data_IF_046758482537
#
_entry.id   IF_046758482537
#
_cell.length_a   1.000
_cell.length_b   1.000
_cell.length_c   1.000
_cell.angle_alpha   90.00
_cell.angle_beta   90.00
_cell.angle_gamma   90.00
#
_symmetry.space_group_name_H-M   'P 1'
#
loop_
_entity.id
_entity.type
_entity.pdbx_description
1 polymer ?
#
# COMPACT_ATOMS: atom_id res chain seq x y z
N UNK A 1 20.39 -15.98 19.01
CA UNK A 1 20.20 -16.23 17.90
C UNK A 1 18.83 -15.11 17.69
N UNK A 2 18.54 -13.51 18.91
CA UNK A 2 17.47 -12.71 18.58
C UNK A 2 17.82 -11.38 18.43
N UNK A 3 19.18 -10.94 19.62
CA UNK A 3 19.26 -9.83 19.74
C UNK A 3 20.34 -9.54 18.34
N UNK A 4 21.06 -10.30 18.08
CA UNK A 4 21.98 -9.72 17.36
C UNK A 4 21.67 -9.20 15.89
N UNK A 5 20.48 -9.66 15.50
CA UNK A 5 19.09 -9.53 14.31
C UNK A 5 17.98 -7.88 14.31
N UNK A 6 18.11 -7.59 15.80
CA UNK A 6 16.96 -6.97 16.50
C UNK A 6 17.94 -6.13 16.17
N UNK A 7 19.01 -5.47 16.98
CA UNK A 7 20.19 -4.14 17.14
C UNK A 7 20.15 -3.77 15.72
N UNK A 8 20.88 -4.78 14.79
CA UNK A 8 21.15 -3.60 13.59
C UNK A 8 19.31 -3.24 12.86
N UNK A 9 18.72 -3.99 13.02
CA UNK A 9 17.01 -3.10 12.61
C UNK A 9 16.62 -2.07 13.68
N UNK A 10 16.86 -2.04 14.67
CA UNK A 10 17.05 -0.75 15.37
C UNK A 10 17.73 0.46 15.19
N UNK A 11 18.65 0.18 14.95
CA UNK A 11 19.51 1.37 14.29
C UNK A 11 19.24 1.87 13.18
N UNK A 12 18.38 0.85 12.05
CA UNK A 12 17.74 1.92 10.98
C UNK A 12 16.51 2.68 11.46
N UNK A 13 16.31 2.87 12.49
CA UNK A 13 14.88 3.60 13.23
C UNK A 13 15.38 4.78 13.38
N UNK A 14 16.68 4.86 13.99
CA UNK A 14 17.44 5.56 15.06
C UNK A 14 17.52 7.13 13.90
N UNK A 15 17.68 8.05 14.68
CA UNK A 15 17.65 9.13 14.20
C UNK A 15 19.33 9.58 13.76
N UNK A 16 19.81 10.20 12.88
CA UNK A 16 20.77 10.47 12.20
C UNK A 16 21.13 11.82 13.27
N UNK A 17 22.63 12.20 13.28
CA UNK A 17 22.69 13.52 13.97
C UNK A 17 21.98 14.35 13.29
N UNK A 18 22.23 14.34 11.83
CA UNK A 18 21.59 15.53 11.34
C UNK A 18 20.04 15.72 10.91
N UNK A 19 18.97 14.60 11.32
CA UNK A 19 17.70 13.90 10.79
C UNK A 19 17.07 15.07 11.62
N UNK A 20 16.68 16.21 10.43
CA UNK A 20 15.57 17.10 10.75
C UNK A 20 14.74 16.60 10.46
N UNK A 21 13.28 17.48 11.44
CA UNK A 21 11.56 16.81 10.76
C UNK A 21 11.20 16.58 9.48
N UNK A 22 11.63 17.38 8.69
CA UNK A 22 11.76 17.55 7.15
C UNK A 22 12.49 16.42 5.98
N UNK A 23 13.58 16.01 6.86
CA UNK A 23 14.27 14.95 6.34
C UNK A 23 13.66 13.69 6.58
N UNK A 24 13.21 13.58 7.94
CA UNK A 24 12.03 12.33 8.52
C UNK A 24 11.24 12.28 7.57
N UNK A 25 10.52 13.50 7.34
CA UNK A 25 8.99 12.97 6.68
C UNK A 25 8.69 12.38 5.70
N UNK A 26 10.19 12.92 4.58
CA UNK A 26 10.44 12.44 3.33
C UNK A 26 11.14 11.29 3.12
N UNK A 27 12.11 10.58 3.89
CA UNK A 27 12.82 9.28 3.53
C UNK A 27 12.09 8.09 4.42
N UNK A 28 11.63 8.34 5.30
CA UNK A 28 11.14 7.39 6.29
C UNK A 28 8.93 8.02 6.38
N UNK A 29 8.28 8.78 6.48
CA UNK A 29 7.16 9.03 6.54
C UNK A 29 6.11 8.90 5.45
N UNK A 30 6.69 9.94 4.60
CA UNK A 30 6.17 9.73 3.12
C UNK A 30 6.25 8.10 2.70
N UNK A 31 6.99 6.86 2.35
CA UNK A 31 7.09 6.74 1.33
C UNK A 31 6.25 4.90 2.01
N UNK A 32 6.62 5.21 3.81
CA UNK A 32 5.97 4.24 4.22
C UNK A 32 4.13 4.57 4.05
N UNK A 33 3.77 5.81 4.00
CA UNK A 33 2.41 5.85 4.30
C UNK A 33 1.47 5.79 2.88
N UNK A 34 2.63 6.10 2.16
CA UNK A 34 2.09 5.56 0.21
C UNK A 34 1.94 3.96 0.22
N UNK A 35 2.76 3.72 0.93
CA UNK A 35 2.79 1.96 1.05
C UNK A 35 2.08 1.55 1.65
N UNK A 36 1.41 1.79 2.83
CA UNK A 36 0.42 1.47 3.37
C UNK A 36 -0.89 1.32 2.81
N UNK A 37 -1.50 2.63 2.05
CA UNK A 37 -1.78 3.55 1.21
C UNK A 37 -2.56 2.05 -0.37
N UNK A 38 -1.31 1.97 -0.54
CA UNK A 38 -1.66 0.94 -1.80
C UNK A 38 -1.61 -0.30 -1.26
N UNK A 39 -1.69 -0.97 -0.49
CA UNK A 39 -1.72 -2.13 0.04
C UNK A 39 -2.95 -1.95 0.85
N UNK A 40 -3.50 -0.69 1.29
CA UNK A 40 -5.24 -0.54 1.62
C UNK A 40 -6.21 -0.51 0.47
N UNK A 41 -5.55 -0.20 -0.58
CA UNK A 41 -6.69 -0.06 -1.86
C UNK A 41 -6.54 -1.11 -2.71
N UNK A 42 -5.22 -2.08 -2.53
CA UNK A 42 -5.16 -3.47 -3.18
C UNK A 42 -6.04 -4.26 -2.54
N UNK A 43 -5.96 -3.80 -1.22
CA UNK A 43 -7.15 -4.78 -0.40
C UNK A 43 -8.25 -4.69 -0.91
N UNK A 44 -8.68 -3.67 -0.72
CA UNK A 44 -10.34 -2.93 -1.28
C UNK A 44 -10.92 -3.33 -2.94
N UNK A 45 -9.80 -3.59 -4.04
CA UNK A 45 -9.58 -3.82 -4.87
C UNK A 45 -9.94 -5.29 -5.53
N UNK A 46 -9.23 -5.99 -5.02
CA UNK A 46 -8.93 -7.68 -4.84
C UNK A 46 -10.15 -8.43 -3.74
N UNK A 47 -10.97 -7.70 -2.88
CA UNK A 47 -12.04 -8.28 -2.34
C UNK A 47 -12.75 -8.43 -2.85
N UNK A 48 -13.76 -8.05 -4.12
CA UNK A 48 -14.55 -8.30 -4.70
C UNK A 48 -14.36 -7.81 -6.26
N UNK A 49 -15.69 -7.52 -6.57
CA UNK A 49 -15.75 -7.19 -8.21
C UNK A 49 -14.78 -5.48 -8.46
N UNK A 50 -13.44 -5.60 -8.68
CA UNK A 50 -12.46 -4.20 -9.07
C UNK A 50 -13.07 -2.76 -9.54
N UNK A 51 -14.18 -3.40 -10.54
CA UNK A 51 -14.69 -2.43 -11.47
C UNK A 51 -16.17 -3.43 -12.34
N UNK A 52 -17.46 -2.47 -11.87
CA UNK A 52 -18.71 -3.14 -12.82
C UNK A 52 -19.39 -2.27 -13.92
N UNK A 53 -19.27 -2.73 -14.58
CA UNK A 53 -19.51 -2.13 -16.02
C UNK A 53 -21.26 -1.66 -16.08
N UNK A 54 -21.75 -0.76 -16.71
CA UNK A 54 -23.17 -0.64 -16.74
C UNK A 54 -23.43 -0.80 -18.16
N UNK A 55 -24.14 -2.21 -18.47
CA UNK A 55 -24.73 -3.11 -19.18
C UNK A 55 -25.85 -2.36 -20.08
N UNK A 56 -25.91 -2.32 -21.35
CA UNK A 56 -27.49 -1.73 -21.98
C UNK A 56 -28.71 -3.29 -21.91
N UNK A 57 -29.71 -2.82 -21.59
CA UNK A 57 -30.65 -3.91 -21.23
C UNK A 57 -30.75 -4.83 -22.32
N UNK A 58 -30.80 -4.79 -23.63
CA UNK A 58 -30.59 -5.96 -24.75
C UNK A 58 -29.91 -6.85 -24.54
N UNK A 59 -28.71 -6.72 -24.13
CA UNK A 59 -27.90 -7.71 -23.90
C UNK A 59 -28.10 -9.19 -23.13
N UNK A 60 -27.77 -9.97 -22.79
CA UNK A 60 -28.28 -11.11 -21.69
C UNK A 60 -26.67 -11.00 -20.64
N UNK A 61 -26.73 -11.00 -19.28
CA UNK A 61 -25.99 -10.95 -18.51
C UNK A 61 -24.61 -12.10 -18.82
N UNK A 62 -24.85 -12.89 -19.64
CA UNK A 62 -23.57 -13.57 -19.76
C UNK A 62 -22.63 -12.70 -20.75
N UNK A 63 -22.79 -11.99 -21.08
CA UNK A 63 -21.98 -11.00 -21.33
C UNK A 63 -20.98 -9.84 -20.52
N UNK A 64 -21.47 -10.30 -19.76
CA UNK A 64 -21.10 -9.01 -18.38
C UNK A 64 -19.01 -9.44 -18.16
N UNK A 65 -19.25 -10.66 -18.18
CA UNK A 65 -17.94 -10.67 -18.27
C UNK A 65 -16.69 -10.52 -18.82
N UNK A 66 -17.35 -10.54 -20.54
CA UNK A 66 -16.40 -9.55 -21.57
C UNK A 66 -16.71 -8.38 -21.73
N UNK A 67 -16.90 -7.48 -20.77
CA UNK A 67 -17.47 -6.00 -21.12
C UNK A 67 -16.40 -5.36 -19.74
#
# INVERSE_FOLDING_TARGET
>A
MGIETILPLLKLLSPGRDDDAVDRMNYHYTPNVLLALSVLISFKQFGGNPIECVMPAKVPGSWEQVV
#
